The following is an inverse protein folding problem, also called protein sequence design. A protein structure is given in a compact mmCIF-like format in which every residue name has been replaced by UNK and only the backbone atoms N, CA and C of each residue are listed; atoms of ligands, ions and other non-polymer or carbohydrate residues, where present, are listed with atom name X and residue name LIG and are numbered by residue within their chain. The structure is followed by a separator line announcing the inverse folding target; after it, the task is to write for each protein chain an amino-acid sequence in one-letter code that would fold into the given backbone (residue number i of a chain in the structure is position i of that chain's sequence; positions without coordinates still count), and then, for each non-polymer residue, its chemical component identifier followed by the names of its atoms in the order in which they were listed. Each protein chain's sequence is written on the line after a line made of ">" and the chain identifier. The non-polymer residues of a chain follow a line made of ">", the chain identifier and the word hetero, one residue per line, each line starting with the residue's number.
data_IF_547139672120
#
_entry.id   IF_547139672120
#
_cell.length_a   1.000
_cell.length_b   1.000
_cell.length_c   1.000
_cell.angle_alpha   90.00
_cell.angle_beta   90.00
_cell.angle_gamma   90.00
#
_symmetry.space_group_name_H-M   'P 1'
#
loop_
_entity.id
_entity.type
_entity.pdbx_description
1 polymer ?
#
# COMPACT_ATOMS: atom_id res chain seq x y z
N UNK A 1 -17.22 6.37 12.50
CA UNK A 1 -16.36 6.16 13.13
C UNK A 1 -15.71 5.09 11.92
N UNK A 2 -14.10 6.11 11.67
CA UNK A 2 -13.31 4.92 10.69
C UNK A 2 -12.88 4.33 11.60
N UNK A 3 -12.87 3.12 11.14
CA UNK A 3 -12.46 1.98 11.77
C UNK A 3 -11.08 1.73 11.05
N UNK A 4 -9.78 1.64 11.95
CA UNK A 4 -8.51 1.86 11.20
C UNK A 4 -8.49 0.25 11.26
N UNK A 5 -8.29 -0.45 10.05
CA UNK A 5 -7.51 -1.87 10.05
C UNK A 5 -6.58 -1.95 9.85
N UNK A 6 -6.12 -2.74 10.50
CA UNK A 6 -4.39 -3.01 10.26
C UNK A 6 -4.31 -3.96 9.55
N UNK A 7 -3.64 -3.77 8.65
CA UNK A 7 -3.04 -4.98 7.57
C UNK A 7 -2.28 -6.36 8.04
N UNK A 8 -3.09 -7.29 7.49
CA UNK A 8 -2.29 -8.65 8.07
C UNK A 8 -2.34 -9.01 6.85
N UNK A 9 -1.32 -10.57 7.35
CA UNK A 9 -1.29 -10.97 6.10
C UNK A 9 -2.05 -12.13 5.67
N UNK A 10 -2.27 -12.11 4.40
CA UNK A 10 -3.23 -12.56 3.78
C UNK A 10 -4.42 -11.67 3.24
N UNK A 11 -4.38 -10.41 4.22
CA UNK A 11 -5.38 -9.25 3.70
C UNK A 11 -5.29 -8.81 2.15
N UNK A 12 -6.39 -8.41 1.72
CA UNK A 12 -6.40 -7.92 0.07
C UNK A 12 -6.40 -6.59 0.78
N UNK A 13 -5.66 -5.57 -0.38
CA UNK A 13 -5.52 -4.26 -0.50
C UNK A 13 -5.97 -4.11 -1.78
N UNK A 14 -5.69 -1.91 -2.05
CA UNK A 14 -6.29 -1.69 -3.24
C UNK A 14 -5.15 -0.38 -3.14
N UNK A 15 -4.34 -0.18 -4.25
CA UNK A 15 -3.74 0.90 -4.17
C UNK A 15 -4.03 1.88 -5.15
N UNK A 16 -4.07 3.50 -4.58
CA UNK A 16 -4.89 4.50 -5.51
C UNK A 16 -3.48 5.52 -5.86
N UNK A 17 -3.18 5.57 -6.79
CA UNK A 17 -1.45 6.32 -7.11
C UNK A 17 -2.03 6.90 -8.49
N UNK A 18 -0.97 7.77 -8.84
CA UNK A 18 -1.50 8.85 -9.72
C UNK A 18 -1.00 8.66 -11.07
N UNK A 19 0.21 7.58 -10.91
CA UNK A 19 0.38 7.08 -12.32
C UNK A 19 -0.46 5.85 -12.75
N UNK A 20 -0.52 4.55 -11.68
CA UNK A 20 -1.57 3.26 -12.19
C UNK A 20 -2.95 3.76 -12.00
N UNK A 21 -3.31 4.75 -11.39
CA UNK A 21 -4.61 4.56 -11.11
C UNK A 21 -4.89 3.96 -9.86
N UNK A 22 -6.38 3.58 -9.46
CA UNK A 22 -6.50 2.13 -8.75
C UNK A 22 -6.55 1.22 -9.26
N UNK A 23 -5.31 0.11 -9.00
CA UNK A 23 -5.59 -1.04 -8.39
C UNK A 23 -5.50 -2.22 -7.54
N UNK A 24 -6.40 -2.94 -7.42
CA UNK A 24 -6.87 -3.51 -6.39
C UNK A 24 -6.41 -5.35 -6.64
N UNK A 25 -6.64 -6.03 -6.08
CA UNK A 25 -6.48 -7.70 -5.88
C UNK A 25 -4.68 -7.88 -5.29
N UNK A 26 -4.23 -6.72 -4.51
CA UNK A 26 -2.72 -7.01 -4.12
C UNK A 26 -2.79 -7.63 -2.61
N UNK A 27 -2.49 -9.20 -2.24
CA UNK A 27 -2.85 -9.67 -1.14
C UNK A 27 -1.20 -9.31 -0.59
N UNK A 28 -1.40 -8.88 1.17
CA UNK A 28 -0.42 -8.76 1.81
C UNK A 28 0.58 -10.08 2.01
N UNK A 29 1.77 -10.03 1.97
CA UNK A 29 2.43 -10.91 2.29
C UNK A 29 3.71 -11.20 2.97
N UNK A 30 3.60 -9.62 3.76
CA UNK A 30 4.26 -9.74 5.30
C UNK A 30 4.22 -8.26 5.60
N UNK A 31 4.36 -7.91 7.17
CA UNK A 31 3.56 -7.00 8.21
C UNK A 31 5.21 -7.02 9.09
N UNK A 32 5.69 -5.85 9.25
CA UNK A 32 7.00 -5.51 10.03
C UNK A 32 7.78 -5.70 9.65
N UNK A 33 7.92 -5.38 7.81
CA UNK A 33 9.13 -5.63 7.40
C UNK A 33 9.97 -4.59 7.71
N UNK A 34 11.76 -4.90 7.47
CA UNK A 34 12.65 -3.74 7.86
C UNK A 34 13.37 -3.84 6.64
N UNK A 35 14.49 -2.56 5.91
CA UNK A 35 14.81 -3.04 4.83
C UNK A 35 15.55 -1.54 4.86
N UNK A 36 16.07 -1.82 3.27
CA UNK A 36 17.04 -0.44 2.94
C UNK A 36 16.73 -0.32 1.80
N UNK A 37 16.00 1.33 1.11
CA UNK A 37 16.09 1.87 -0.21
C UNK A 37 16.87 1.77 -0.83
N UNK A 38 16.89 2.11 -2.17
CA UNK A 38 18.19 1.79 -3.05
C UNK A 38 19.05 3.25 -3.26
N UNK A 39 18.53 4.66 -2.09
CA UNK A 39 18.61 5.35 -1.82
C UNK A 39 19.71 5.29 -0.51
N UNK A 40 19.41 4.73 -0.16
CA UNK A 40 19.82 4.06 0.82
C UNK A 40 18.75 4.33 2.33
N UNK A 41 18.14 5.34 2.05
CA UNK A 41 16.88 4.92 3.25
C UNK A 41 16.64 4.22 3.71
N UNK A 42 16.49 4.26 5.25
CA UNK A 42 16.46 2.88 6.11
C UNK A 42 14.68 2.95 6.60
N UNK A 43 13.83 2.21 6.33
CA UNK A 43 12.85 2.00 6.74
C UNK A 43 12.48 0.69 7.17
N UNK A 44 10.91 0.83 8.84
CA UNK A 44 10.83 0.37 9.70
C UNK A 44 9.47 -0.32 9.92
N UNK A 45 9.15 -1.67 10.24
CA UNK A 45 7.70 -1.74 10.58
C UNK A 45 6.70 -1.25 9.63
N UNK A 46 7.22 -1.64 7.86
CA UNK A 46 6.42 -1.20 6.81
C UNK A 46 5.70 -2.93 6.31
N UNK A 47 4.75 -2.93 5.29
CA UNK A 47 3.90 -3.99 4.72
C UNK A 47 4.49 -3.79 3.46
N UNK A 48 4.27 -5.18 3.18
CA UNK A 48 4.67 -5.55 1.68
C UNK A 48 3.68 -6.70 1.12
N UNK A 49 2.91 -6.50 0.38
CA UNK A 49 1.76 -6.83 -0.49
C UNK A 49 2.24 -6.98 -2.11
N UNK A 50 1.64 -8.04 -2.32
CA UNK A 50 1.63 -8.72 -4.00
C UNK A 50 0.73 -9.01 -4.93
N UNK A 51 0.45 -7.90 -6.07
CA UNK A 51 -0.57 -8.73 -7.29
C UNK A 51 -0.44 -10.60 -7.43
N UNK A 52 -1.61 -10.30 -6.91
CA UNK A 52 -2.12 -12.15 -7.10
C UNK A 52 -2.16 -12.23 -8.58
N UNK A 53 -2.49 -11.65 -9.46
CA UNK A 53 -2.71 -11.71 -10.96
C UNK A 53 -1.16 -11.75 -11.72
N UNK A 54 -0.09 -10.85 -11.33
CA UNK A 54 1.11 -11.16 -11.62
C UNK A 54 1.19 -9.60 -12.65
N UNK A 55 -0.01 -9.15 -12.49
CA UNK A 55 0.39 -7.64 -12.92
C UNK A 55 0.82 -6.51 -12.33
N UNK A 56 0.92 -5.44 -11.94
CA UNK A 56 1.69 -4.22 -11.79
C UNK A 56 0.64 -4.00 -10.12
N UNK A 57 1.47 -4.20 -9.31
CA UNK A 57 0.94 -3.62 -8.04
C UNK A 57 0.91 -2.19 -7.60
N UNK A 58 1.89 -1.82 -8.36
CA UNK A 58 2.23 -0.17 -8.15
C UNK A 58 3.45 0.23 -9.29
N UNK A 59 3.34 1.39 -9.73
CA UNK A 59 4.14 2.12 -10.20
C UNK A 59 4.66 3.28 -9.91
N UNK A 60 6.31 3.63 -10.46
CA UNK A 60 6.90 4.95 -10.14
C UNK A 60 5.89 5.75 -11.00
N UNK A 61 5.96 6.74 -9.37
CA UNK A 61 4.70 8.00 -9.32
C UNK A 61 4.07 7.85 -8.62
N UNK A 62 3.29 6.63 -7.92
CA UNK A 62 2.09 6.37 -6.89
C UNK A 62 2.89 6.72 -5.58
N UNK A 63 4.05 6.52 -5.34
CA UNK A 63 4.29 6.92 -4.24
C UNK A 63 3.87 7.99 -3.14
N UNK A 64 3.22 8.14 -2.31
CA UNK A 64 2.02 8.87 -1.55
C UNK A 64 0.99 8.97 -1.60
N UNK A 65 0.00 7.83 -2.44
CA UNK A 65 -1.00 7.43 -2.73
C UNK A 65 -1.24 6.85 -1.74
N UNK A 66 -2.72 6.91 -1.65
CA UNK A 66 -3.39 5.94 -0.17
C UNK A 66 -3.19 4.43 -0.58
N UNK A 67 -3.05 3.62 0.68
CA UNK A 67 -3.33 1.95 -0.05
C UNK A 67 -4.72 1.90 1.30
N UNK A 68 -5.97 0.62 0.88
CA UNK A 68 -7.05 0.59 0.79
C UNK A 68 -7.34 -0.57 1.12
N UNK A 69 -8.36 -0.99 1.88
CA UNK A 69 -8.93 -2.20 1.78
C UNK A 69 -10.87 -1.72 1.63
N UNK A 70 -11.53 -2.43 0.72
CA UNK A 70 -12.96 -2.66 0.88
C UNK A 70 -13.27 -3.35 2.21
N UNK A 71 -14.01 -2.93 2.78
CA UNK A 71 -14.84 -3.91 4.19
C UNK A 71 -16.30 -3.94 3.99
N UNK A 72 -16.68 -4.60 4.48
CA UNK A 72 -18.47 -4.51 4.75
C UNK A 72 -18.72 -4.67 3.50
N UNK A 73 -18.92 -5.96 2.27
CA UNK A 73 -19.15 -6.37 1.25
C UNK A 73 -18.90 -4.83 0.18
N UNK A 74 -17.80 -4.34 0.05
CA UNK A 74 -17.75 -2.82 -0.77
C UNK A 74 -18.57 -2.05 -0.27
N UNK A 75 -19.27 -1.61 0.98
CA UNK A 75 -19.60 -0.62 1.42
C UNK A 75 -18.84 0.39 2.33
N UNK A 76 -17.72 -0.10 2.99
CA UNK A 76 -17.21 0.67 3.36
C UNK A 76 -15.62 0.27 3.09
N UNK A 77 -14.57 1.46 3.31
CA UNK A 77 -13.53 1.87 2.82
C UNK A 77 -12.49 2.17 4.13
N UNK A 78 -11.33 0.45 4.31
CA UNK A 78 -10.91 0.97 5.51
C UNK A 78 -9.55 1.35 5.37
N UNK A 79 -8.58 2.71 5.30
CA UNK A 79 -7.42 3.11 5.37
C UNK A 79 -6.39 2.34 5.74
N UNK A 80 -5.58 1.82 5.12
CA UNK A 80 -4.49 0.67 5.22
C UNK A 80 -2.94 1.81 5.53
N UNK A 81 -2.45 2.26 4.70
CA UNK A 81 -1.58 2.72 4.45
C UNK A 81 -1.35 3.53 3.37
N UNK A 82 0.06 4.25 3.67
CA UNK A 82 0.68 4.82 2.47
C UNK A 82 1.54 4.56 1.42
N UNK A 83 1.13 4.37 0.10
CA UNK A 83 2.48 3.82 -0.52
C UNK A 83 3.73 4.46 -0.94
N UNK A 84 5.26 3.56 -0.65
CA UNK A 84 6.38 3.88 -0.56
C UNK A 84 7.12 3.44 -1.03
N UNK A 85 6.94 2.56 -1.78
CA UNK A 85 8.02 1.79 -2.80
C UNK A 85 7.35 0.69 -3.78
N UNK A 86 8.13 0.60 -4.73
CA UNK A 86 7.77 -0.37 -5.66
C UNK A 86 8.92 -1.66 -5.23
N UNK A 87 8.36 -2.73 -5.76
CA UNK A 87 9.45 -3.91 -5.89
C UNK A 87 9.27 -4.84 -6.95
N UNK A 88 10.08 -5.89 -7.41
CA UNK A 88 9.94 -6.98 -8.35
C UNK A 88 9.53 -6.39 -9.66
N UNK A 89 10.50 -5.69 -10.03
CA UNK A 89 9.99 -5.58 -11.62
C UNK A 89 8.60 -5.64 -12.54
N UNK A 90 7.90 -5.38 -13.29
CA UNK A 90 7.54 -6.07 -14.19
C UNK A 90 6.61 -4.54 -15.25
N UNK A 91 6.95 -5.23 -16.14
CA UNK A 91 5.84 -4.32 -17.47
C UNK A 91 4.25 -3.83 -17.53
N UNK A 92 4.51 -2.32 -17.01
CA UNK A 92 3.14 -1.90 -16.46
C UNK A 92 2.44 -0.91 -17.41
N UNK A 93 2.24 -1.32 -18.54
CA UNK A 93 1.72 -0.78 -19.45
C UNK A 93 2.38 0.78 -20.21
N UNK A 94 3.58 0.70 -20.27
CA UNK A 94 4.88 2.00 -20.46
C UNK A 94 5.12 2.82 -19.13
N UNK A 95 4.41 2.67 -17.89
CA UNK A 95 5.21 2.61 -16.88
C UNK A 95 6.51 1.77 -16.16
N UNK A 96 7.17 2.59 -15.42
CA UNK A 96 7.92 1.92 -14.99
C UNK A 96 7.42 1.19 -13.45
N UNK A 97 7.32 -0.05 -13.14
CA UNK A 97 6.61 -0.56 -12.03
C UNK A 97 6.68 -1.78 -11.39
N UNK A 98 6.23 -2.61 -10.30
CA UNK A 98 6.58 -3.65 -9.77
C UNK A 98 5.23 -4.49 -9.45
N UNK A 99 5.57 -5.84 -9.28
CA UNK A 99 4.36 -6.51 -8.51
C UNK A 99 4.05 -5.96 -7.12
N UNK A 100 5.31 -6.05 -6.29
CA UNK A 100 5.61 -5.70 -4.79
C UNK A 100 4.93 -3.96 -4.78
N UNK A 101 3.82 -4.23 -3.56
CA UNK A 101 3.79 -2.39 -3.26
C UNK A 101 4.46 -2.59 -1.72
N UNK A 102 5.54 -1.64 -1.34
CA UNK A 102 5.68 -1.80 0.54
C UNK A 102 4.88 -0.22 0.37
N UNK A 103 4.44 0.09 1.64
CA UNK A 103 3.61 0.77 2.27
C UNK A 103 3.57 1.07 3.42
N UNK A 104 3.67 1.76 4.12
CA UNK A 104 3.47 2.44 5.38
C UNK A 104 2.20 2.23 6.31
N UNK A 105 1.93 2.07 7.54
CA UNK A 105 0.54 1.07 8.16
C UNK A 105 0.35 2.70 8.44
N UNK A 106 -1.04 3.24 8.22
CA UNK A 106 -1.51 4.12 8.38
C UNK A 106 -1.77 4.90 9.57
N UNK A 107 -1.91 3.38 10.76
CA UNK A 107 -2.54 3.64 12.13
C UNK A 107 -0.59 3.97 12.63
N UNK A 108 0.90 3.77 11.81
CA UNK A 108 1.27 4.42 13.01
C UNK A 108 1.79 6.31 12.32
N UNK A 109 1.08 6.84 11.00
CA UNK A 109 0.88 7.63 10.93
C UNK A 109 0.02 8.93 11.87
N UNK A 110 -0.76 7.88 11.99
CA UNK A 110 -1.97 8.55 12.92
C UNK A 110 -1.62 8.65 14.32
N UNK A 111 -0.86 7.55 15.05
CA UNK A 111 -0.07 8.12 16.25
C UNK A 111 0.97 9.18 16.46
N UNK A 112 2.11 9.10 15.73
CA UNK A 112 3.21 9.32 15.43
C UNK A 112 3.12 10.83 15.00
N UNK A 113 1.82 11.06 14.51
CA UNK A 113 2.15 12.71 14.03
C UNK A 113 0.83 13.11 14.56
N UNK A 114 0.17 12.46 15.45
CA UNK A 114 -1.53 12.83 16.14
C UNK A 114 -2.42 13.15 15.06
N UNK A 115 -2.32 12.92 14.09
CA UNK A 115 -3.43 13.03 12.92
C UNK A 115 -4.61 12.17 12.83
N UNK A 116 -5.51 12.79 12.04
CA UNK A 116 -6.97 11.57 12.45
C UNK A 116 -7.31 11.34 10.74
N UNK A 117 -7.65 10.16 11.11
CA UNK A 117 -8.68 10.44 9.06
C UNK A 117 -9.68 10.53 9.24
N UNK A 118 -10.01 11.69 8.21
CA UNK A 118 -11.54 12.11 7.90
C UNK A 118 -11.76 11.47 6.56
N UNK A 119 -13.12 11.17 6.39
CA UNK A 119 -13.58 10.55 5.55
C UNK A 119 -14.94 11.50 5.65
N UNK A 120 -15.05 12.48 4.27
CA UNK A 120 -16.21 13.48 4.05
C UNK A 120 -17.54 12.88 3.53
#
# INVERSE_FOLDING_TARGET
>A
MVTLWKAHVGNFVCNSGASLGEYCLIKVTETGWSGTYSNGQKVKHMVRAKSVEGGCAVAHGDSGGPVYSYTNWFDEVAAQGITSAVGKPVYCGGLDGGRVIVFSRAWDVVKDAGAYVMVY
#
